data_IF_211033604192
#
_entry.id   IF_211033604192
#
_cell.length_a   1.000
_cell.length_b   1.000
_cell.length_c   1.000
_cell.angle_alpha   90.00
_cell.angle_beta   90.00
_cell.angle_gamma   90.00
#
_symmetry.space_group_name_H-M   'P 1'
#
loop_
_entity.id
_entity.type
_entity.pdbx_description
1 polymer ?
#
# COMPACT_ATOMS: atom_id res chain seq x y z
N UNK A 1 -19.64 4.93 5.74
CA UNK A 1 -17.66 4.14 5.60
C UNK A 1 -17.91 2.56 4.83
N UNK A 2 -19.15 1.47 5.15
CA UNK A 2 -19.35 0.04 5.16
C UNK A 2 -19.82 0.03 3.49
N UNK A 3 -20.61 0.88 3.57
CA UNK A 3 -21.33 0.72 1.68
C UNK A 3 -20.07 1.30 0.73
N UNK A 4 -19.68 2.55 0.95
CA UNK A 4 -18.86 3.06 0.21
C UNK A 4 -17.38 2.58 0.00
N UNK A 5 -16.88 1.33 0.87
CA UNK A 5 -15.72 0.49 0.96
C UNK A 5 -16.30 -0.59 -0.06
N UNK A 6 -17.43 -1.20 0.50
CA UNK A 6 -17.92 -2.36 -0.09
C UNK A 6 -17.55 -2.15 -1.53
N UNK A 7 -18.40 -1.15 -2.16
CA UNK A 7 -18.57 -0.68 -3.38
C UNK A 7 -17.35 0.34 -4.31
N UNK A 8 -16.32 1.03 -3.31
CA UNK A 8 -15.05 0.95 -3.89
C UNK A 8 -14.46 -0.52 -4.23
N UNK A 9 -14.02 -1.16 -3.37
CA UNK A 9 -13.20 -2.76 -3.92
C UNK A 9 -13.61 -3.53 -4.53
N UNK A 10 -15.19 -3.63 -4.73
CA UNK A 10 -16.30 -4.12 -5.65
C UNK A 10 -15.95 -5.90 -5.27
N UNK A 11 -15.48 -6.46 -4.32
CA UNK A 11 -15.32 -7.87 -3.60
C UNK A 11 -16.53 -8.53 -4.14
N UNK A 12 -16.04 -10.11 -4.87
CA UNK A 12 -16.91 -10.79 -6.13
C UNK A 12 -17.71 -11.31 -4.90
N UNK A 13 -17.24 -11.71 -3.26
CA UNK A 13 -18.23 -12.80 -2.96
C UNK A 13 -18.17 -11.42 -1.47
N UNK A 14 -18.45 -10.21 -1.77
CA UNK A 14 -18.45 -9.16 -0.22
C UNK A 14 -17.67 -9.39 0.61
N UNK A 15 -17.95 -8.40 1.45
CA UNK A 15 -16.93 -8.14 2.62
C UNK A 15 -18.01 -7.71 3.63
N UNK A 16 -17.84 -8.14 5.41
CA UNK A 16 -18.43 -7.97 6.26
C UNK A 16 -17.34 -7.08 7.00
N UNK A 17 -17.96 -5.82 7.67
CA UNK A 17 -16.45 -4.72 7.85
C UNK A 17 -17.43 -4.33 9.50
N UNK A 18 -16.98 -4.75 10.52
CA UNK A 18 -16.98 -4.21 12.42
C UNK A 18 -15.78 -3.35 12.60
N UNK A 19 -16.76 -2.53 12.88
CA UNK A 19 -16.09 -1.49 13.61
C UNK A 19 -15.95 -1.77 15.22
N UNK A 20 -14.45 -1.48 15.57
CA UNK A 20 -13.85 -2.10 17.22
C UNK A 20 -13.84 -0.85 17.67
N UNK A 21 -14.01 0.60 17.53
CA UNK A 21 -14.01 1.45 18.12
C UNK A 21 -12.12 1.57 18.13
N UNK A 22 -11.53 3.17 18.83
CA UNK A 22 -10.17 3.43 18.38
C UNK A 22 -10.07 3.60 17.06
N UNK A 23 -10.36 3.92 16.37
CA UNK A 23 -10.67 3.85 15.04
C UNK A 23 -9.52 2.88 13.71
N UNK A 24 -10.70 1.78 14.69
CA UNK A 24 -9.86 0.13 13.98
C UNK A 24 -11.11 -0.55 13.69
N UNK A 25 -10.71 -0.99 12.63
CA UNK A 25 -12.02 -1.80 11.88
C UNK A 25 -11.02 -2.79 11.17
N UNK A 26 -12.03 -4.39 11.22
CA UNK A 26 -11.66 -5.42 10.73
C UNK A 26 -13.00 -5.67 9.39
N UNK A 27 -11.97 -5.88 8.55
CA UNK A 27 -12.39 -6.33 7.41
C UNK A 27 -12.21 -7.86 6.90
N UNK A 28 -13.59 -8.65 6.82
CA UNK A 28 -13.74 -10.04 7.01
C UNK A 28 -14.05 -9.92 5.35
N UNK A 29 -12.96 -10.59 4.56
CA UNK A 29 -13.30 -11.02 3.41
C UNK A 29 -13.62 -12.28 3.17
N UNK A 30 -14.91 -12.51 2.03
CA UNK A 30 -15.45 -14.21 2.18
C UNK A 30 -14.44 -14.79 0.90
N UNK A 31 -13.53 -14.18 0.32
CA UNK A 31 -12.86 -14.54 -1.08
C UNK A 31 -11.48 -13.99 -0.49
N UNK A 32 -10.31 -15.17 -0.42
CA UNK A 32 -9.21 -14.34 -0.15
C UNK A 32 -8.60 -13.59 -1.35
N UNK A 33 -8.87 -13.73 -2.62
CA UNK A 33 -8.20 -13.14 -3.68
C UNK A 33 -8.79 -11.67 -3.74
N UNK A 34 -10.19 -11.10 -3.24
CA UNK A 34 -10.73 -10.34 -3.36
C UNK A 34 -9.95 -9.28 -2.09
N UNK A 35 -9.46 -9.97 -0.59
CA UNK A 35 -8.42 -9.66 0.08
C UNK A 35 -6.84 -9.09 -0.33
N UNK A 36 -6.64 -9.87 -1.11
CA UNK A 36 -5.37 -9.80 -1.65
C UNK A 36 -5.30 -8.64 -2.63
N UNK A 37 -6.57 -8.94 -3.47
CA UNK A 37 -6.68 -7.35 -4.12
C UNK A 37 -6.72 -6.15 -3.66
N UNK A 38 -7.43 -6.18 -2.97
CA UNK A 38 -7.67 -4.99 -1.69
C UNK A 38 -5.90 -4.29 -1.25
N UNK A 39 -5.93 -5.39 -0.88
CA UNK A 39 -4.06 -5.36 -0.31
C UNK A 39 -3.14 -4.63 -1.47
N UNK A 40 -3.15 -5.31 -2.29
CA UNK A 40 -2.32 -5.37 -3.48
C UNK A 40 -2.65 -3.92 -4.10
N UNK A 41 -4.17 -3.13 -4.10
CA UNK A 41 -4.27 -1.84 -4.24
C UNK A 41 -4.03 -0.77 -3.44
N UNK A 42 -3.14 -0.69 -2.58
CA UNK A 42 -2.79 -0.17 -1.36
C UNK A 42 -1.92 1.17 -2.15
N UNK A 43 -2.03 2.26 -1.71
CA UNK A 43 -2.67 2.99 -0.35
C UNK A 43 -3.34 3.14 -0.80
N UNK A 44 -5.30 3.16 -0.09
CA UNK A 44 -6.70 3.56 -0.13
C UNK A 44 -6.87 4.52 1.09
N UNK A 45 -7.60 5.51 0.48
CA UNK A 45 -8.09 6.47 1.27
C UNK A 45 -9.41 6.84 1.17
N UNK A 46 -10.05 7.28 2.64
CA UNK A 46 -11.41 7.07 2.73
C UNK A 46 -12.07 8.37 3.20
N UNK A 47 -12.57 9.20 2.98
CA UNK A 47 -12.98 10.59 3.41
C UNK A 47 -11.73 11.87 4.25
N UNK A 48 -10.91 11.61 2.86
CA UNK A 48 -9.35 12.24 3.11
C UNK A 48 -8.26 11.84 4.46
N UNK A 49 -8.94 10.63 4.73
CA UNK A 49 -8.04 9.69 5.76
C UNK A 49 -7.58 8.37 5.10
N UNK A 50 -6.03 8.11 5.44
CA UNK A 50 -5.40 7.51 4.89
C UNK A 50 -5.72 5.72 5.37
N UNK A 51 -5.72 4.87 4.63
CA UNK A 51 -6.31 3.22 5.35
C UNK A 51 -5.19 2.77 5.66
N UNK A 52 -4.82 1.93 6.77
CA UNK A 52 -3.81 1.71 7.03
C UNK A 52 -4.48 0.14 7.27
N UNK A 53 -3.75 -1.09 6.38
CA UNK A 53 -4.13 -2.24 6.09
C UNK A 53 -3.59 -3.15 6.61
N UNK A 54 -3.43 -3.80 7.49
CA UNK A 54 -2.90 -5.28 7.51
C UNK A 54 -2.96 -6.68 7.80
N UNK A 55 -3.13 -7.53 7.00
CA UNK A 55 -3.61 -9.04 7.12
C UNK A 55 -3.23 -9.52 8.58
N UNK A 56 -4.75 -9.51 9.20
CA UNK A 56 -4.62 -10.30 10.34
C UNK A 56 -4.38 -11.75 10.76
N UNK A 57 -3.43 -12.44 11.25
CA UNK A 57 -3.32 -13.80 11.77
C UNK A 57 -3.77 -14.11 12.67
N UNK A 58 -4.28 -15.98 12.71
CA UNK A 58 -4.87 -16.54 13.13
C UNK A 58 -3.92 -16.45 14.69
N UNK A 59 -5.00 -15.78 15.71
CA UNK A 59 -4.30 -15.06 17.43
C UNK A 59 -3.76 -14.31 17.61
N UNK A 60 -3.32 -13.42 16.67
CA UNK A 60 -3.51 -11.95 16.93
C UNK A 60 -4.42 -11.21 17.44
N UNK A 61 -4.23 -10.35 18.31
CA UNK A 61 -4.86 -9.33 18.68
C UNK A 61 -4.91 -7.84 18.17
N UNK A 62 -6.46 -7.87 17.35
CA UNK A 62 -7.02 -6.72 15.83
C UNK A 62 -5.83 -5.33 16.56
N UNK A 63 -6.55 -5.17 17.94
CA UNK A 63 -6.20 -3.77 18.89
C UNK A 63 -4.29 -3.59 19.37
N UNK A 64 -3.82 -4.28 19.26
CA UNK A 64 -2.03 -4.59 18.77
C UNK A 64 -1.42 -4.19 18.03
N UNK A 65 -2.15 -4.60 17.10
CA UNK A 65 -1.43 -4.46 15.46
C UNK A 65 -0.82 -3.64 15.50
N UNK A 66 0.21 -2.59 15.18
CA UNK A 66 1.12 -1.47 15.30
C UNK A 66 0.33 -0.44 14.07
N UNK A 67 -0.59 -1.01 12.93
CA UNK A 67 -1.04 -0.22 11.47
C UNK A 67 -0.04 1.21 11.54
N UNK A 68 1.61 1.05 11.20
CA UNK A 68 1.93 2.06 10.87
C UNK A 68 2.99 2.38 9.71
N UNK A 69 2.62 1.33 8.69
CA UNK A 69 3.16 0.82 7.58
C UNK A 69 1.97 1.17 6.36
N UNK A 70 2.43 1.58 5.73
CA UNK A 70 1.53 1.62 4.14
C UNK A 70 2.24 1.86 2.80
N UNK A 71 2.50 0.36 2.33
CA UNK A 71 3.04 0.71 0.73
C UNK A 71 2.46 1.62 -0.30
N UNK A 72 3.23 2.61 -0.85
CA UNK A 72 3.07 3.71 -2.01
C UNK A 72 3.81 3.26 -2.79
N UNK A 73 3.25 3.61 -4.33
CA UNK A 73 3.73 3.68 -5.56
C UNK A 73 4.57 5.00 -5.44
N UNK A 74 5.81 5.03 -5.85
CA UNK A 74 6.27 6.33 -5.85
C UNK A 74 7.34 6.21 -7.15
N UNK A 75 7.30 7.63 -7.70
CA UNK A 75 7.58 7.41 -9.06
C UNK A 75 9.34 8.56 -9.02
N UNK A 76 10.47 7.88 -9.22
CA UNK A 76 11.93 8.36 -9.18
C UNK A 76 12.04 9.06 -10.76
N UNK A 77 12.16 10.45 -10.76
CA UNK A 77 12.72 10.98 -12.01
C UNK A 77 13.81 11.11 -11.77
N UNK A 78 14.39 11.90 -12.62
CA UNK A 78 16.36 12.30 -13.23
C UNK A 78 17.08 11.20 -13.40
N UNK A 79 16.54 9.90 -13.68
CA UNK A 79 17.39 9.17 -13.68
C UNK A 79 17.38 8.83 -14.64
N UNK A 80 18.82 8.41 -15.93
CA UNK A 80 18.63 8.04 -17.30
C UNK A 80 18.05 6.45 -17.69
N UNK A 81 17.50 6.54 -18.70
CA UNK A 81 16.55 5.45 -19.51
C UNK A 81 17.82 3.96 -19.23
N UNK A 82 18.90 4.25 -19.87
CA UNK A 82 19.73 3.08 -19.72
C UNK A 82 20.03 2.97 -18.56
N UNK A 83 19.80 3.23 -17.51
CA UNK A 83 19.87 2.95 -16.03
C UNK A 83 19.19 2.35 -15.26
N UNK A 84 18.05 2.24 -15.74
CA UNK A 84 16.64 1.38 -15.06
C UNK A 84 16.90 0.10 -14.90
N UNK A 85 17.06 -0.31 -13.62
CA UNK A 85 17.68 -2.08 -12.87
C UNK A 85 17.14 -1.81 -11.95
N UNK A 86 15.84 -2.87 -11.52
CA UNK A 86 15.56 -3.39 -10.48
C UNK A 86 16.88 -3.17 -9.19
N UNK A 87 17.91 -2.96 -9.60
CA UNK A 87 18.79 -3.03 -8.45
C UNK A 87 19.38 -1.78 -7.90
N UNK A 88 19.37 -0.65 -9.03
CA UNK A 88 19.00 0.50 -8.40
C UNK A 88 17.46 1.05 -8.38
N UNK A 89 16.65 0.71 -8.61
CA UNK A 89 15.37 0.78 -8.60
C UNK A 89 15.19 0.08 -6.22
N UNK A 90 15.80 -0.86 -6.34
CA UNK A 90 15.44 -1.41 -4.83
C UNK A 90 17.01 -0.41 -3.85
N UNK A 91 17.82 -0.26 -4.25
CA UNK A 91 18.67 0.83 -3.86
C UNK A 91 17.95 2.17 -3.40
N UNK A 92 17.04 2.73 -4.18
CA UNK A 92 16.35 4.14 -4.08
C UNK A 92 15.15 3.51 -3.40
N UNK A 93 14.84 2.72 -3.65
CA UNK A 93 13.20 2.14 -2.62
C UNK A 93 13.90 2.49 -0.60
N UNK A 94 15.21 1.47 -0.81
CA UNK A 94 15.46 1.38 0.12
C UNK A 94 16.36 2.64 1.19
N UNK A 95 15.92 3.69 0.14
CA UNK A 95 16.53 5.01 0.85
C UNK A 95 15.48 5.83 1.17
N UNK A 96 13.84 5.62 0.73
CA UNK A 96 12.93 6.46 0.47
C UNK A 96 12.04 5.46 1.93
N UNK A 97 11.97 3.97 1.67
CA UNK A 97 11.69 3.09 2.99
C UNK A 97 11.85 1.83 2.86
N UNK A 98 10.98 0.71 3.18
CA UNK A 98 11.17 -0.54 2.56
C UNK A 98 10.72 -0.88 1.25
N UNK A 99 11.31 -1.25 0.08
CA UNK A 99 11.53 -1.38 -1.17
C UNK A 99 10.55 -3.28 -0.88
N UNK A 100 9.55 -2.63 -2.09
CA UNK A 100 8.78 -4.27 -2.21
C UNK A 100 8.16 -4.52 -3.67
N UNK A 101 8.35 -3.75 -4.80
CA UNK A 101 8.26 -3.69 -5.89
C UNK A 101 9.04 -2.95 -6.53
N UNK A 102 9.39 -3.34 -8.35
CA UNK A 102 9.90 -2.73 -9.11
C UNK A 102 8.56 -2.89 -10.43
N UNK A 103 8.02 -1.64 -10.69
CA UNK A 103 7.34 -1.87 -11.88
C UNK A 103 8.01 -1.56 -13.41
N UNK A 104 9.00 -2.53 -13.80
CA UNK A 104 9.55 -2.59 -14.83
C UNK A 104 8.77 -3.04 -16.36
N UNK A 105 7.29 -2.59 -16.34
CA UNK A 105 6.44 -2.67 -17.25
C UNK A 105 6.66 -1.28 -18.20
N UNK A 106 6.45 -0.98 -19.66
CA UNK A 106 6.10 -0.19 -20.44
C UNK A 106 7.57 1.07 -20.43
N UNK A 107 9.14 0.59 -20.11
CA UNK A 107 10.36 1.25 -20.15
C UNK A 107 10.58 2.70 -21.25
N UNK A 108 10.09 2.06 -22.42
CA UNK A 108 9.42 2.51 -23.51
C UNK A 108 9.17 4.24 -23.76
N UNK A 109 8.17 4.61 -22.83
CA UNK A 109 7.23 5.62 -23.09
C UNK A 109 7.48 6.05 -21.55
N UNK A 110 8.20 6.20 -20.57
CA UNK A 110 8.70 6.59 -19.15
C UNK A 110 9.66 7.08 -18.96
N UNK A 111 9.78 8.25 -18.66
CA UNK A 111 10.71 8.99 -18.40
C UNK A 111 10.89 9.02 -16.69
N UNK A 112 10.39 7.82 -16.11
CA UNK A 112 11.05 7.92 -14.48
C UNK A 112 10.48 6.15 -14.39
N UNK A 113 11.32 6.09 -13.08
CA UNK A 113 11.52 4.90 -12.69
C UNK A 113 10.23 4.73 -11.28
N UNK A 114 9.67 3.33 -11.55
CA UNK A 114 7.93 3.35 -10.41
C UNK A 114 8.89 2.25 -9.36
N UNK A 115 8.58 2.85 -8.30
CA UNK A 115 8.90 1.44 -6.93
C UNK A 115 8.04 1.66 -6.01
N UNK A 116 7.59 0.24 -5.64
CA UNK A 116 6.54 -0.15 -4.66
C UNK A 116 7.88 0.14 -3.25
N UNK A 117 7.16 0.98 -2.50
CA UNK A 117 7.74 1.07 -1.10
C UNK A 117 6.72 1.14 0.06
N UNK A 118 7.30 0.89 1.22
CA UNK A 118 6.59 0.45 2.35
C UNK A 118 7.33 1.44 3.29
N UNK A 119 6.42 2.61 3.65
CA UNK A 119 6.43 4.03 4.37
C UNK A 119 5.91 3.31 5.70
N UNK A 120 6.64 4.35 6.50
CA UNK A 120 6.52 4.94 8.16
C UNK A 120 5.32 6.24 8.21
N UNK A 121 4.37 5.88 8.03
CA UNK A 121 3.25 6.83 8.22
C UNK A 121 3.83 7.98 9.70
N UNK A 122 4.78 7.06 10.83
CA UNK A 122 5.04 8.05 12.13
C UNK A 122 6.21 9.58 11.36
N UNK A 123 6.97 8.67 10.48
CA UNK A 123 7.87 9.73 9.92
C UNK A 123 7.35 10.77 9.05
N UNK A 124 7.89 12.11 8.94
CA UNK A 124 7.62 12.89 7.63
C UNK A 124 7.76 12.75 6.41
N UNK A 125 7.09 13.22 5.68
CA UNK A 125 7.75 12.52 4.35
C UNK A 125 9.03 13.46 3.81
N UNK A 126 10.62 13.38 3.45
CA UNK A 126 11.47 14.25 3.14
C UNK A 126 10.85 15.04 2.37
N UNK A 127 10.49 16.18 2.31
CA UNK A 127 10.78 17.89 1.27
C UNK A 127 11.35 18.31 0.94
N UNK A 128 12.70 17.75 1.60
CA UNK A 128 14.49 18.65 0.94
C UNK A 128 15.09 17.76 1.10
N UNK A 129 16.18 17.54 0.48
CA UNK A 129 17.37 17.55 0.31
C UNK A 129 18.34 17.87 1.62
#
# INVERSE_FOLDING_TARGET
>A
MKSTLANLWHPICGVQIRDMGEKRYIFKFFHSMDMERVLKGLPWTFNNHLLILSKLRRGEDPLKIPLVYVPFWVQIHDVPIGLFSESLARLLGNFIGVFLEYDGSDLRNRNYMRVRVQIDVRKPLKRKK
#
